data_IF_186856782806
#
_entry.id   IF_186856782806
#
_cell.length_a   1.000
_cell.length_b   1.000
_cell.length_c   1.000
_cell.angle_alpha   90.00
_cell.angle_beta   90.00
_cell.angle_gamma   90.00
#
_symmetry.space_group_name_H-M   'P 1'
#
loop_
_entity.id
_entity.type
_entity.pdbx_description
1 polymer ?
#
# COMPACT_ATOMS: atom_id res chain seq x y z
N UNK A 1 -8.09 25.36 24.68
CA UNK A 1 -8.98 24.83 23.71
C UNK A 1 -7.83 24.80 22.72
N UNK A 2 -6.75 25.65 22.45
CA UNK A 2 -5.97 25.56 21.34
C UNK A 2 -5.43 24.62 21.21
N UNK A 3 -4.73 23.52 22.27
CA UNK A 3 -3.92 22.49 21.96
C UNK A 3 -4.70 21.19 22.06
N UNK A 4 -5.79 21.52 22.24
CA UNK A 4 -6.97 20.34 21.60
C UNK A 4 -7.71 20.48 20.18
N UNK A 5 -7.32 21.60 19.82
CA UNK A 5 -7.60 21.84 18.00
C UNK A 5 -6.62 21.83 17.70
N UNK A 6 -5.28 21.90 18.18
CA UNK A 6 -3.58 21.10 17.62
C UNK A 6 -4.14 19.48 17.50
N UNK A 7 -3.83 18.87 18.63
CA UNK A 7 -4.22 17.51 18.40
C UNK A 7 -5.07 17.09 17.71
N UNK A 8 -6.35 17.67 17.21
CA UNK A 8 -7.31 16.56 16.56
C UNK A 8 -7.09 17.40 14.93
N UNK A 9 -6.46 18.49 14.41
CA UNK A 9 -5.73 19.12 12.95
C UNK A 9 -4.25 18.18 12.93
N UNK A 10 -3.88 17.72 13.88
CA UNK A 10 -2.49 16.35 13.88
C UNK A 10 -3.05 15.05 14.20
N UNK A 11 -4.02 15.00 14.09
CA UNK A 11 -4.57 13.39 14.46
C UNK A 11 -5.38 12.83 13.00
N UNK A 12 -5.92 14.14 12.38
CA UNK A 12 -6.72 14.04 11.08
C UNK A 12 -5.20 14.38 9.84
N UNK A 13 -4.57 14.85 9.76
CA UNK A 13 -2.86 15.23 9.19
C UNK A 13 -2.95 13.67 9.20
N UNK A 14 -2.43 12.98 10.35
CA UNK A 14 -1.66 11.71 10.13
C UNK A 14 -2.59 10.73 9.46
N UNK A 15 -4.26 10.66 10.18
CA UNK A 15 -5.14 9.62 9.19
C UNK A 15 -4.83 10.05 7.65
N UNK A 16 -4.86 11.45 7.18
CA UNK A 16 -5.15 11.38 5.82
C UNK A 16 -3.37 11.07 5.34
N UNK A 17 -2.42 11.34 5.88
CA UNK A 17 -0.84 10.36 5.79
C UNK A 17 -0.77 9.14 5.23
N UNK A 18 -1.59 8.33 6.14
CA UNK A 18 -1.46 7.14 6.75
C UNK A 18 -2.36 6.37 5.97
N UNK A 19 -3.77 6.39 5.75
CA UNK A 19 -4.84 6.29 4.86
C UNK A 19 -4.56 6.13 3.22
N UNK A 20 -3.91 7.48 2.79
CA UNK A 20 -3.97 7.78 1.59
C UNK A 20 -2.98 6.92 0.72
N UNK A 21 -1.93 6.32 1.25
CA UNK A 21 -1.15 5.59 0.60
C UNK A 21 -1.47 4.04 0.82
N UNK A 22 -2.34 3.74 1.61
CA UNK A 22 -2.70 3.00 2.02
C UNK A 22 -4.00 2.06 0.70
N UNK A 23 -4.51 2.90 0.42
CA UNK A 23 -5.62 3.05 -0.96
C UNK A 23 -4.76 3.08 -1.78
N UNK A 24 -4.45 4.20 -2.41
CA UNK A 24 -3.43 4.41 -3.51
C UNK A 24 -3.03 3.05 -3.91
N UNK A 25 -2.00 2.39 -2.99
CA UNK A 25 -0.97 1.54 -3.35
C UNK A 25 -2.03 0.28 -3.54
N UNK A 26 -2.81 -0.20 -2.78
CA UNK A 26 -3.33 -1.31 -2.97
C UNK A 26 -3.82 -0.96 -4.11
N UNK A 27 -4.74 -0.13 -4.48
CA UNK A 27 -5.19 0.18 -5.69
C UNK A 27 -4.28 -0.09 -7.42
N UNK A 28 -3.40 0.93 -7.14
CA UNK A 28 -1.91 0.68 -7.64
C UNK A 28 -1.55 -0.83 -7.61
N UNK A 29 -1.10 -1.52 -6.91
CA UNK A 29 -1.05 -2.97 -6.31
C UNK A 29 -2.01 -3.86 -7.94
N UNK A 30 -3.29 -3.39 -7.77
CA UNK A 30 -4.46 -4.76 -7.91
C UNK A 30 -4.40 -3.65 -9.78
N UNK A 31 -4.30 -2.79 -10.45
CA UNK A 31 -4.05 -2.33 -11.75
C UNK A 31 -2.85 -2.72 -12.08
N UNK A 32 -1.39 -2.56 -11.53
CA UNK A 32 -0.37 -2.99 -11.50
C UNK A 32 -0.37 -4.61 -12.02
N UNK A 33 -0.80 -5.63 -11.33
CA UNK A 33 -0.57 -6.89 -11.14
C UNK A 33 -1.86 -7.06 -12.43
N UNK A 34 -2.97 -6.78 -12.69
CA UNK A 34 -3.72 -7.13 -13.80
C UNK A 34 -3.29 -6.46 -15.28
N UNK A 35 -2.96 -5.36 -15.19
CA UNK A 35 -2.18 -4.97 -16.84
C UNK A 35 -1.10 -4.99 -17.10
N UNK A 36 -0.43 -5.03 -15.98
CA UNK A 36 1.00 -5.38 -16.67
C UNK A 36 1.56 -6.46 -16.78
N UNK A 37 2.02 -7.19 -17.70
CA UNK A 37 2.71 -8.09 -17.97
C UNK A 37 4.54 -7.88 -17.70
N UNK A 38 4.52 -6.96 -17.48
CA UNK A 38 6.27 -6.68 -17.33
C UNK A 38 6.56 -6.40 -15.79
N UNK A 39 7.34 -7.61 -15.55
CA UNK A 39 8.01 -7.83 -13.81
C UNK A 39 8.30 -6.77 -13.23
N UNK A 40 8.78 -5.63 -13.79
CA UNK A 40 9.50 -4.62 -13.53
C UNK A 40 8.69 -3.39 -13.14
N UNK A 41 6.59 -3.43 -13.64
CA UNK A 41 6.13 -2.63 -13.24
C UNK A 41 5.58 -3.00 -12.27
N UNK A 42 5.78 -3.89 -12.07
CA UNK A 42 5.13 -4.90 -10.17
C UNK A 42 6.04 -3.94 -9.08
N UNK A 43 6.89 -3.63 -9.63
CA UNK A 43 7.63 -3.28 -7.92
C UNK A 43 7.33 -1.45 -8.16
N UNK A 44 6.55 -1.09 -8.87
CA UNK A 44 6.41 0.65 -8.66
C UNK A 44 5.68 0.69 -7.46
N UNK A 45 4.05 -0.36 -6.97
CA UNK A 45 3.96 0.40 -5.91
C UNK A 45 4.51 -0.28 -4.67
N UNK A 46 5.29 -1.44 -4.33
CA UNK A 46 6.48 -1.29 -3.43
C UNK A 46 7.40 -0.30 -3.43
N UNK A 47 7.79 0.53 -4.61
CA UNK A 47 8.73 1.61 -4.35
C UNK A 47 7.83 2.90 -3.88
N UNK A 48 6.55 2.92 -4.25
CA UNK A 48 6.04 4.47 -3.79
C UNK A 48 5.85 4.11 -2.24
N UNK A 49 5.29 2.97 -1.75
CA UNK A 49 5.22 2.30 -0.29
C UNK A 49 6.30 2.65 -0.08
N UNK A 50 7.68 2.49 -0.10
CA UNK A 50 8.72 3.08 0.50
C UNK A 50 9.00 4.13 0.91
N UNK A 51 8.67 5.03 -0.24
CA UNK A 51 8.78 6.60 -0.25
C UNK A 51 7.91 7.08 0.62
N UNK A 52 6.29 6.59 1.12
CA UNK A 52 5.34 7.01 1.87
C UNK A 52 5.81 6.60 3.14
N UNK A 53 6.56 5.64 3.38
CA UNK A 53 6.88 5.03 4.61
C UNK A 53 7.89 6.08 5.11
N UNK A 54 9.07 6.18 3.80
CA UNK A 54 10.27 7.56 4.37
C UNK A 54 9.50 8.52 5.14
N UNK A 55 8.76 9.26 4.47
CA UNK A 55 7.91 10.06 4.32
C UNK A 55 7.34 10.53 5.43
N UNK A 56 6.89 9.42 6.22
CA UNK A 56 5.39 9.26 7.05
C UNK A 56 6.41 9.34 8.56
N UNK A 57 7.66 8.40 8.29
CA UNK A 57 8.61 8.33 9.64
C UNK A 57 9.21 10.03 9.68
N UNK A 58 9.55 11.09 8.22
CA UNK A 58 9.63 11.77 8.58
C UNK A 58 9.11 13.28 9.59
N UNK A 59 7.54 12.47 9.24
CA UNK A 59 6.77 13.55 9.46
C UNK A 59 6.16 13.34 10.68
N UNK A 60 6.53 12.31 10.82
CA UNK A 60 5.13 11.72 12.25
C UNK A 60 5.95 11.01 13.47
N UNK A 61 7.59 10.71 13.49
CA UNK A 61 8.24 9.95 14.04
C UNK A 61 8.05 10.59 15.73
N UNK A 62 8.11 12.11 15.89
CA UNK A 62 7.58 12.44 16.96
C UNK A 62 6.80 12.46 17.30
N UNK A 63 5.44 12.02 16.98
CA UNK A 63 3.98 12.21 17.13
C UNK A 63 3.42 10.76 17.32
N UNK A 64 3.84 10.11 17.14
CA UNK A 64 3.49 8.81 16.45
C UNK A 64 4.30 7.73 17.36
N UNK A 65 5.78 7.65 17.13
CA UNK A 65 6.70 7.15 17.52
C UNK A 65 7.17 6.13 16.66
N UNK A 66 8.20 5.37 17.07
CA UNK A 66 8.80 4.44 15.92
C UNK A 66 8.25 3.41 15.98
N UNK A 67 7.87 2.84 16.81
CA UNK A 67 6.99 1.48 17.50
C UNK A 67 5.79 1.15 16.55
N UNK A 68 4.61 2.18 16.45
CA UNK A 68 3.52 2.23 15.98
C UNK A 68 4.02 2.87 14.48
N UNK A 69 4.77 3.77 13.69
CA UNK A 69 4.76 3.62 12.84
C UNK A 69 5.87 2.24 12.23
N UNK A 70 6.77 1.16 12.55
CA UNK A 70 7.13 -0.09 12.06
C UNK A 70 6.08 -0.78 12.14
N UNK A 71 4.59 -1.18 12.97
CA UNK A 71 3.55 -1.75 13.31
C UNK A 71 2.94 -1.45 12.01
N UNK A 72 2.39 -0.57 11.98
CA UNK A 72 1.67 0.08 10.58
C UNK A 72 2.16 -0.38 9.17
N UNK A 73 3.37 0.16 8.94
CA UNK A 73 4.32 -0.21 7.63
C UNK A 73 4.09 -1.48 7.16
N UNK A 74 4.99 -2.44 9.09
CA UNK A 74 4.48 -4.27 8.53
C UNK A 74 3.60 -4.28 8.09
N UNK A 75 2.10 -4.27 8.93
CA UNK A 75 0.26 -5.06 8.38
C UNK A 75 0.29 -4.36 7.03
N UNK A 76 0.52 -3.23 6.33
CA UNK A 76 0.47 -2.59 5.17
C UNK A 76 1.07 -3.09 4.11
N UNK A 77 2.48 -3.52 4.28
CA UNK A 77 3.09 -4.41 3.23
C UNK A 77 2.61 -5.99 3.36
N UNK A 78 2.24 -6.66 4.74
CA UNK A 78 1.95 -7.65 4.37
C UNK A 78 0.29 -7.95 3.85
N UNK A 79 -0.30 -6.50 3.78
CA UNK A 79 -1.23 -6.80 3.10
C UNK A 79 -1.40 -6.60 1.62
N UNK A 80 -0.25 -5.84 1.27
CA UNK A 80 0.26 -6.10 -0.08
C UNK A 80 0.90 -6.63 -0.64
N UNK A 81 1.41 -7.36 -0.02
CA UNK A 81 1.88 -9.02 -0.66
C UNK A 81 0.67 -9.79 -0.71
N UNK A 82 -0.26 -9.97 0.14
CA UNK A 82 -1.65 -10.70 -0.19
C UNK A 82 -2.15 -10.11 -0.74
N UNK A 83 -2.12 -8.96 -1.31
CA UNK A 83 -3.39 -8.52 -2.28
C UNK A 83 -2.74 -9.33 -3.56
N UNK A 84 -1.46 -8.69 -3.87
CA UNK A 84 -0.40 -9.15 -5.21
C UNK A 84 -0.59 -10.71 -5.63
N UNK A 85 -0.45 -11.41 -4.32
CA UNK A 85 -0.84 -13.40 -4.39
C UNK A 85 -1.69 -13.42 -4.99
N UNK A 86 -2.99 -12.75 -4.16
CA UNK A 86 -4.75 -13.19 -4.58
C UNK A 86 -4.82 -13.16 -5.82
N UNK A 87 -4.14 -11.75 -6.15
CA UNK A 87 -4.61 -11.37 -8.04
C UNK A 87 -3.50 -12.05 -9.19
N UNK A 88 -2.89 -12.01 -8.19
CA UNK A 88 -2.01 -12.79 -9.21
C UNK A 88 -2.03 -14.10 -9.98
N UNK A 89 -2.70 -14.94 -8.47
CA UNK A 89 -3.37 -16.21 -8.63
C UNK A 89 -4.12 -16.25 -9.94
N UNK A 90 -5.23 -15.63 -9.32
CA UNK A 90 -6.60 -15.75 -10.48
C UNK A 90 -6.33 -14.77 -11.79
N UNK A 91 -5.50 -14.34 -11.89
CA UNK A 91 -4.93 -13.36 -13.46
C UNK A 91 -3.90 -15.18 -13.63
N UNK A 92 -3.40 -15.67 -12.78
CA UNK A 92 -2.54 -17.13 -13.86
C UNK A 92 -3.49 -18.72 -13.77
N UNK A 93 -4.83 -18.20 -13.10
CA UNK A 93 -5.85 -19.27 -13.45
C UNK A 93 -6.88 -18.87 -14.75
N UNK A 94 -7.12 -17.43 -14.97
CA UNK A 94 -7.55 -17.36 -15.95
C UNK A 94 -7.11 -17.54 -17.13
N UNK A 95 -5.86 -17.37 -17.30
CA UNK A 95 -5.04 -17.53 -18.53
C UNK A 95 -5.23 -18.60 -18.65
N UNK A 96 -4.73 -19.44 -17.72
CA UNK A 96 -4.87 -21.02 -17.81
C UNK A 96 -6.01 -21.40 -18.50
N UNK A 97 -7.21 -21.63 -17.39
CA UNK A 97 -8.62 -21.57 -18.72
C UNK A 97 -8.46 -20.92 -20.03
N UNK A 98 -7.96 -19.94 -20.08
CA UNK A 98 -8.69 -19.39 -21.33
C UNK A 98 -8.17 -20.10 -22.26
N UNK A 99 -6.70 -20.43 -22.34
CA UNK A 99 -5.44 -21.40 -22.97
C UNK A 99 -6.66 -23.25 -22.81
N UNK A 100 -6.97 -23.72 -22.08
CA UNK A 100 -7.94 -25.02 -22.06
C UNK A 100 -8.89 -24.66 -22.87
N UNK A 101 -9.73 -23.58 -23.17
CA UNK A 101 -11.03 -23.39 -23.75
C UNK A 101 -10.48 -23.29 -25.89
N UNK A 102 -8.99 -22.99 -25.95
CA UNK A 102 -9.26 -22.37 -26.85
C UNK A 102 -7.75 -22.95 -27.89
N UNK A 103 -7.88 -24.36 -27.35
CA UNK A 103 -7.29 -25.46 -27.57
C UNK A 103 -8.11 -26.92 -28.09
#
# INVERSE_FOLDING_TARGET
MFHLMLGLSALAASWVILFLPFWLGGILQAIVTIFCRRWYLILLPAILSVVCMVWSVLSLYETIGAMALAIYWGIYFLFLMILFTIIFSIKRFVLRWWMAKNL
#
